data_IF_806898157302
#
_entry.id   IF_806898157302
#
_cell.length_a   1.000
_cell.length_b   1.000
_cell.length_c   1.000
_cell.angle_alpha   90.00
_cell.angle_beta   90.00
_cell.angle_gamma   90.00
#
_symmetry.space_group_name_H-M   'P 1'
#
loop_
_entity.id
_entity.type
_entity.pdbx_description
1 polymer ?
#
# COMPACT_ATOMS: atom_id res chain seq x y z
N UNK A 1 17.28 29.13 -21.00
CA UNK A 1 16.80 29.46 -20.08
C UNK A 1 16.25 28.18 -19.25
N UNK A 2 17.02 27.49 -18.80
CA UNK A 2 17.19 26.01 -18.07
C UNK A 2 16.29 26.03 -16.74
N UNK A 3 14.93 25.06 -16.37
CA UNK A 3 14.32 25.12 -15.58
C UNK A 3 14.89 24.83 -14.75
N UNK A 4 15.08 24.83 -13.22
CA UNK A 4 15.91 24.48 -12.04
C UNK A 4 15.31 23.10 -11.75
N UNK A 5 16.12 22.19 -11.46
CA UNK A 5 15.68 20.48 -11.60
C UNK A 5 14.92 20.72 -9.66
N UNK A 6 13.64 20.37 -10.05
CA UNK A 6 12.96 20.39 -8.34
C UNK A 6 13.94 19.43 -7.52
N UNK A 7 14.79 19.51 -6.31
CA UNK A 7 15.84 19.18 -5.86
C UNK A 7 14.53 17.75 -5.22
N UNK A 8 14.51 16.53 -5.46
CA UNK A 8 13.81 15.57 -4.94
C UNK A 8 14.20 15.12 -3.60
N UNK A 9 13.72 15.56 -2.12
CA UNK A 9 14.11 15.15 -0.85
C UNK A 9 13.52 13.93 -0.84
N UNK A 10 14.76 13.05 -0.33
CA UNK A 10 16.37 13.09 0.19
C UNK A 10 16.70 13.09 -1.35
N UNK A 11 17.97 13.79 -1.67
CA UNK A 11 18.90 13.58 -2.68
C UNK A 11 18.97 12.31 -2.96
N UNK A 12 18.77 11.72 -4.75
CA UNK A 12 18.98 10.28 -5.49
C UNK A 12 20.46 10.33 -4.82
N UNK A 13 21.64 11.04 -4.79
CA UNK A 13 22.60 10.23 -4.35
C UNK A 13 22.97 10.21 -3.03
N UNK A 14 22.10 11.11 -2.08
CA UNK A 14 22.52 10.04 -0.96
C UNK A 14 22.13 8.72 -0.72
N UNK A 15 20.75 8.08 -1.61
CA UNK A 15 20.26 7.06 -1.45
C UNK A 15 21.09 6.06 -2.56
N UNK A 16 21.77 6.46 -3.24
CA UNK A 16 23.22 5.21 -3.80
C UNK A 16 23.72 5.17 -3.25
N UNK A 17 24.69 5.93 -2.32
CA UNK A 17 25.51 5.95 -1.51
C UNK A 17 25.37 5.02 -0.48
N UNK A 18 24.09 4.75 0.07
CA UNK A 18 23.71 3.62 0.79
C UNK A 18 23.66 1.90 0.41
N UNK A 19 23.64 2.20 -0.58
CA UNK A 19 23.32 0.54 -1.19
C UNK A 19 24.48 0.28 -2.50
N UNK A 20 25.56 0.89 -2.18
CA UNK A 20 27.15 0.39 -2.91
C UNK A 20 27.74 -0.05 -1.68
N UNK A 21 27.46 -1.71 -1.93
CA UNK A 21 28.84 -2.13 -1.06
C UNK A 21 30.26 -1.93 -1.49
N UNK A 22 30.85 -1.28 -0.85
CA UNK A 22 32.61 -1.32 -0.71
C UNK A 22 33.42 -2.72 -1.10
N UNK A 23 33.26 -3.19 -2.83
CA UNK A 23 34.13 -4.76 -2.64
C UNK A 23 35.55 -3.62 -3.12
N UNK A 24 36.31 -4.32 -2.23
CA UNK A 24 37.43 -4.59 -2.81
C UNK A 24 38.74 -3.36 -3.00
N UNK A 25 39.61 -3.62 -2.03
CA UNK A 25 41.36 -3.39 -2.28
C UNK A 25 41.88 -3.79 -1.27
N UNK A 26 42.36 -4.78 -1.58
CA UNK A 26 43.74 -5.36 -0.69
C UNK A 26 45.08 -5.42 -2.28
N UNK A 27 45.91 -5.23 -2.14
CA UNK A 27 46.92 -5.37 -1.06
C UNK A 27 48.03 -4.38 -1.97
N UNK A 28 49.06 -3.77 -1.53
CA UNK A 28 50.72 -3.39 -1.55
C UNK A 28 50.96 -2.63 -0.69
N UNK A 29 52.20 -3.23 -0.34
CA UNK A 29 53.03 -2.88 1.06
C UNK A 29 54.08 -1.29 0.58
N UNK A 30 55.02 -0.60 1.38
CA UNK A 30 56.37 -0.34 0.96
C UNK A 30 56.33 1.52 1.02
N UNK A 31 56.85 2.62 1.11
CA UNK A 31 57.78 2.80 2.56
C UNK A 31 57.56 3.84 2.89
N UNK A 32 57.76 4.52 4.01
CA UNK A 32 58.35 6.03 4.43
C UNK A 32 57.68 7.34 4.29
N UNK A 33 57.59 8.13 5.92
CA UNK A 33 58.49 8.52 6.49
C UNK A 33 57.67 9.48 7.53
N UNK A 34 58.02 8.94 8.84
CA UNK A 34 58.22 10.01 10.01
C UNK A 34 57.19 9.91 11.18
N UNK A 35 57.13 9.95 12.17
CA UNK A 35 56.89 9.61 13.59
C UNK A 35 56.77 10.87 14.22
N UNK A 36 55.87 11.24 15.20
CA UNK A 36 55.96 11.67 16.47
C UNK A 36 55.12 10.97 17.89
N UNK A 37 55.56 10.79 18.52
CA UNK A 37 55.01 9.83 19.87
C UNK A 37 54.10 10.42 20.60
N UNK A 38 53.14 9.67 21.21
CA UNK A 38 52.54 9.91 23.16
C UNK A 38 52.10 8.87 23.13
N UNK A 39 52.05 8.10 24.67
CA UNK A 39 52.01 6.87 25.07
C UNK A 39 50.72 6.37 26.01
N UNK A 40 50.79 5.28 25.66
CA UNK A 40 50.37 4.12 26.52
C UNK A 40 48.65 3.96 26.77
N UNK A 41 48.30 2.66 25.97
CA UNK A 41 47.50 1.67 26.93
C UNK A 41 46.45 1.87 26.80
N UNK A 42 45.49 0.85 26.33
CA UNK A 42 43.86 0.64 26.56
C UNK A 42 43.13 0.21 25.30
N UNK A 43 43.40 -1.18 24.78
CA UNK A 43 42.91 -2.12 23.92
C UNK A 43 41.20 -1.69 24.45
N UNK A 44 40.35 -1.40 23.81
CA UNK A 44 38.78 -2.34 23.30
C UNK A 44 38.73 -1.55 22.06
N UNK A 45 38.89 -2.29 20.93
CA UNK A 45 37.92 -1.77 19.64
C UNK A 45 36.94 -2.65 20.30
N UNK A 46 35.51 -1.36 20.67
CA UNK A 46 34.06 -1.53 20.76
C UNK A 46 33.75 -1.43 19.16
N UNK A 47 34.35 -2.92 18.74
CA UNK A 47 32.92 -3.06 18.01
C UNK A 47 31.85 -2.79 17.59
N UNK A 48 31.46 -1.79 16.97
CA UNK A 48 30.05 -1.25 16.37
C UNK A 48 29.38 -2.30 16.37
N UNK A 49 28.45 -2.33 17.06
CA UNK A 49 27.03 -3.46 17.05
C UNK A 49 26.81 -3.63 15.55
N UNK A 50 27.63 -4.40 14.91
CA UNK A 50 27.02 -4.90 13.31
C UNK A 50 25.10 -4.31 13.35
N UNK A 51 24.66 -3.99 12.81
CA UNK A 51 23.40 -3.84 12.35
C UNK A 51 22.64 -5.36 11.39
N UNK A 52 23.01 -6.50 12.72
CA UNK A 52 22.37 -7.84 12.63
C UNK A 52 21.04 -7.60 12.60
N UNK A 53 20.20 -6.95 13.88
CA UNK A 53 18.91 -6.46 14.03
C UNK A 53 18.49 -6.10 12.67
N UNK A 54 17.59 -6.68 12.10
CA UNK A 54 16.25 -6.06 11.35
C UNK A 54 16.12 -7.33 10.24
N UNK A 55 17.32 -8.13 9.17
CA UNK A 55 16.51 -8.64 8.34
C UNK A 55 15.69 -9.89 8.31
N UNK A 56 15.61 -10.73 9.62
CA UNK A 56 14.48 -11.64 10.11
C UNK A 56 13.48 -11.02 9.92
N UNK A 57 12.91 -9.61 10.28
CA UNK A 57 12.25 -8.81 10.80
C UNK A 57 11.28 -8.30 9.52
N UNK A 58 11.68 -8.22 8.50
CA UNK A 58 11.37 -7.63 7.40
C UNK A 58 11.19 -9.03 6.19
N UNK A 59 12.05 -10.44 6.43
CA UNK A 59 11.68 -11.06 5.70
C UNK A 59 10.34 -12.44 5.73
N UNK A 60 9.80 -12.21 7.17
CA UNK A 60 8.39 -12.73 7.20
C UNK A 60 7.32 -11.86 6.41
N UNK A 61 7.49 -10.84 6.80
CA UNK A 61 6.25 -10.04 5.78
C UNK A 61 6.41 -10.15 4.29
N UNK A 62 7.50 -9.74 3.62
CA UNK A 62 7.57 -9.96 2.30
C UNK A 62 8.04 -11.36 1.78
N UNK A 63 7.99 -12.44 3.19
CA UNK A 63 7.74 -13.91 2.34
C UNK A 63 6.00 -14.42 2.29
N UNK A 64 5.20 -13.77 3.17
CA UNK A 64 3.74 -13.27 3.37
C UNK A 64 3.20 -12.46 1.98
N UNK A 65 3.70 -11.65 1.36
CA UNK A 65 3.44 -10.86 0.52
C UNK A 65 3.83 -11.27 -0.99
N UNK A 66 4.35 -12.12 -0.88
CA UNK A 66 5.01 -13.07 -1.85
C UNK A 66 3.80 -14.54 -2.25
N UNK A 67 3.88 -14.94 -1.34
CA UNK A 67 3.10 -16.34 -1.32
C UNK A 67 1.34 -15.44 -1.06
N UNK A 68 0.93 -14.26 -1.12
CA UNK A 68 -0.41 -13.98 -1.69
C UNK A 68 -0.61 -13.38 -3.03
N UNK A 69 0.70 -13.13 -3.29
CA UNK A 69 0.41 -12.68 -4.86
C UNK A 69 0.91 -14.13 -5.69
N UNK A 70 1.31 -15.13 -4.93
CA UNK A 70 1.19 -16.53 -5.86
C UNK A 70 0.34 -17.17 -5.93
N UNK A 71 -0.62 -16.94 -4.94
CA UNK A 71 -1.91 -17.61 -4.24
C UNK A 71 -2.65 -16.79 -5.57
N UNK A 72 -2.38 -15.83 -5.92
CA UNK A 72 -3.85 -14.69 -6.89
C UNK A 72 -3.28 -15.25 -8.13
N UNK A 73 -1.87 -14.93 -8.40
CA UNK A 73 -1.34 -15.98 -9.78
C UNK A 73 -1.99 -16.79 -9.90
N UNK A 74 -1.81 -17.90 -9.42
CA UNK A 74 -2.30 -19.94 -9.00
C UNK A 74 -4.33 -19.45 -9.61
N UNK A 75 -4.53 -18.55 -8.97
CA UNK A 75 -6.06 -18.61 -8.81
C UNK A 75 -6.90 -18.10 -9.86
N UNK A 76 -6.18 -17.66 -11.35
CA UNK A 76 -5.89 -17.48 -13.00
C UNK A 76 -7.42 -16.69 -13.07
N UNK A 77 -7.78 -15.93 -12.35
CA UNK A 77 -9.06 -15.09 -12.67
C UNK A 77 -9.70 -14.98 -14.17
N UNK A 78 -10.39 -14.71 -14.15
CA UNK A 78 -11.46 -14.96 -15.81
C UNK A 78 -11.23 -13.83 -15.62
N UNK A 79 -11.33 -12.86 -17.40
CA UNK A 79 -11.12 -11.61 -17.71
C UNK A 79 -12.64 -11.25 -17.44
N UNK A 80 -13.25 -11.95 -17.34
CA UNK A 80 -15.00 -11.31 -17.38
C UNK A 80 -15.51 -10.40 -15.90
N UNK A 81 -15.46 -9.35 -15.82
CA UNK A 81 -15.99 -8.50 -14.97
C UNK A 81 -17.72 -8.74 -14.32
N UNK A 82 -17.20 -8.65 -13.25
CA UNK A 82 -18.41 -9.05 -12.52
C UNK A 82 -18.66 -8.13 -11.11
N UNK A 83 -19.72 -7.63 -10.26
CA UNK A 83 -19.85 -7.18 -9.24
C UNK A 83 -18.64 -7.93 -8.13
N UNK A 84 -18.32 -7.30 -7.23
CA UNK A 84 -16.96 -8.23 -6.19
C UNK A 84 -15.60 -8.45 -6.76
N UNK A 85 -15.73 -8.06 -8.22
CA UNK A 85 -13.94 -8.09 -8.77
C UNK A 85 -13.51 -6.95 -8.58
N UNK A 86 -12.46 -7.40 -8.24
CA UNK A 86 -11.19 -6.30 -8.28
C UNK A 86 -10.14 -6.68 -9.48
N UNK A 87 -10.58 -5.07 -10.18
CA UNK A 87 -10.16 -4.93 -11.11
C UNK A 87 -8.36 -3.90 -11.63
N UNK A 88 -7.19 -4.59 -11.81
CA UNK A 88 -6.77 -2.89 -12.13
C UNK A 88 -6.67 -2.16 -13.45
N UNK A 89 -6.68 -0.89 -13.75
CA UNK A 89 -6.64 -0.10 -15.08
C UNK A 89 -5.20 0.85 -15.16
N UNK A 90 -4.56 0.69 -16.52
CA UNK A 90 -3.53 1.67 -16.47
C UNK A 90 -3.57 3.08 -17.13
N UNK A 91 -3.70 4.04 -16.12
CA UNK A 91 -4.10 5.16 -16.49
C UNK A 91 -3.19 6.23 -16.36
N UNK A 92 -2.75 6.66 -17.11
CA UNK A 92 -1.51 8.18 -17.86
C UNK A 92 -0.21 7.20 -16.81
N UNK A 93 0.09 5.72 -17.21
CA UNK A 93 1.42 5.36 -16.59
C UNK A 93 1.13 4.56 -15.25
N UNK A 94 0.12 4.80 -14.83
CA UNK A 94 -0.11 4.50 -13.19
C UNK A 94 -1.03 3.53 -13.14
N UNK A 95 -0.65 2.37 -11.98
CA UNK A 95 -1.95 1.32 -11.83
C UNK A 95 -2.78 1.97 -10.84
N UNK A 96 -4.23 1.38 -11.44
CA UNK A 96 -5.49 1.85 -10.58
C UNK A 96 -6.16 0.75 -9.78
N UNK A 97 -6.14 0.44 -8.98
CA UNK A 97 -7.22 -0.58 -8.60
C UNK A 97 -8.87 0.16 -8.41
N UNK A 98 -9.61 -0.89 -8.94
CA UNK A 98 -11.20 -0.74 -9.28
C UNK A 98 -12.14 -1.57 -8.36
N UNK A 99 -12.74 -1.72 -7.49
CA UNK A 99 -13.39 -2.75 -7.05
C UNK A 99 -14.92 -2.54 -8.14
N UNK A 100 -15.31 -3.50 -9.02
CA UNK A 100 -16.75 -3.15 -9.10
C UNK A 100 -17.70 -3.74 -8.46
N UNK A 101 -18.99 -2.50 -8.66
CA UNK A 101 -20.19 -2.87 -7.82
C UNK A 101 -20.96 -3.53 -8.75
N UNK A 102 -21.58 -2.63 -9.69
CA UNK A 102 -22.76 -3.45 -11.00
C UNK A 102 -22.19 -2.23 -12.19
N UNK A 103 -22.90 -2.79 -13.11
CA UNK A 103 -23.30 -2.76 -14.70
C UNK A 103 -24.64 -1.99 -14.56
N UNK A 104 -24.33 -0.33 -15.12
CA UNK A 104 -25.04 0.44 -15.31
C UNK A 104 -25.80 0.22 -16.39
N UNK A 105 -24.91 0.26 -17.71
CA UNK A 105 -25.38 0.62 -19.04
C UNK A 105 -24.57 -0.28 -20.28
N UNK A 106 -24.87 -1.44 -20.55
CA UNK A 106 -24.42 -2.32 -21.37
C UNK A 106 -22.86 -2.88 -20.53
N UNK A 107 -21.45 -1.74 -21.29
CA UNK A 107 -19.99 -2.02 -20.79
C UNK A 107 -19.73 -0.88 -19.75
N UNK A 108 -20.66 -0.23 -19.21
CA UNK A 108 -20.41 1.33 -18.20
C UNK A 108 -20.39 0.00 -17.05
N UNK A 109 -19.61 0.11 -16.45
CA UNK A 109 -19.58 -0.20 -14.68
C UNK A 109 -19.27 0.80 -13.87
N UNK A 110 -19.80 0.51 -12.46
CA UNK A 110 -19.16 1.56 -11.47
C UNK A 110 -19.10 0.83 -10.21
N UNK A 111 -18.30 1.56 -9.80
CA UNK A 111 -17.38 1.02 -8.51
C UNK A 111 -17.06 1.96 -7.45
N UNK A 112 -15.62 1.50 -6.88
CA UNK A 112 -15.10 2.45 -6.01
C UNK A 112 -13.85 2.39 -5.88
N UNK A 113 -12.78 2.96 -5.75
CA UNK A 113 -11.22 3.05 -6.05
C UNK A 113 -10.42 2.23 -5.11
N UNK A 114 -9.68 1.75 -5.43
CA UNK A 114 -8.91 0.18 -4.27
C UNK A 114 -7.23 0.64 -4.49
N UNK A 115 -6.70 1.11 -2.74
CA UNK A 115 -5.75 2.08 -2.14
C UNK A 115 -4.91 0.93 -1.67
N UNK A 116 -3.57 1.52 -1.58
CA UNK A 116 -2.59 0.61 -0.97
C UNK A 116 -2.66 0.99 0.70
N UNK A 117 -2.49 2.40 0.72
CA UNK A 117 -2.26 3.01 1.93
C UNK A 117 -3.14 2.97 2.98
N UNK A 118 -3.29 1.82 3.52
CA UNK A 118 -4.09 1.50 5.02
C UNK A 118 -3.87 2.81 5.63
N UNK A 119 -2.27 3.16 6.06
CA UNK A 119 -2.72 4.11 7.46
C UNK A 119 -2.82 5.37 7.20
N UNK A 120 -3.68 5.33 5.97
CA UNK A 120 -4.12 6.86 5.68
C UNK A 120 -5.74 6.74 5.72
N UNK A 121 -6.51 5.58 5.93
CA UNK A 121 -7.65 4.91 5.69
C UNK A 121 -8.52 6.47 6.48
N UNK A 122 -9.35 6.89 6.33
CA UNK A 122 -10.26 7.33 6.49
C UNK A 122 -11.76 6.57 7.01
N UNK A 123 -12.57 7.21 7.68
CA UNK A 123 -14.02 6.44 8.42
C UNK A 123 -14.75 5.87 7.27
N UNK A 124 -14.80 6.18 6.12
CA UNK A 124 -15.59 5.51 4.80
C UNK A 124 -14.35 4.52 4.03
N UNK A 125 -13.13 4.60 4.52
CA UNK A 125 -12.38 3.43 3.74
C UNK A 125 -12.01 2.19 4.60
N UNK A 126 -12.71 1.10 3.48
CA UNK A 126 -13.00 -0.65 3.83
C UNK A 126 -11.54 -0.96 3.86
N UNK A 127 -10.93 -1.54 4.99
CA UNK A 127 -10.05 -2.42 4.67
C UNK A 127 -10.45 -3.89 4.48
N UNK A 128 -9.34 -4.53 3.24
CA UNK A 128 -9.45 -5.95 2.45
C UNK A 128 -8.83 -6.87 3.96
N UNK A 129 -9.20 -7.36 4.57
CA UNK A 129 -8.72 -8.62 5.44
C UNK A 129 -8.02 -9.60 4.36
N UNK A 130 -7.47 -10.74 5.35
CA UNK A 130 -6.77 -11.84 4.68
C UNK A 130 -8.25 -13.10 4.32
N UNK A 131 -9.28 -12.42 5.18
CA UNK A 131 -10.44 -13.33 4.86
C UNK A 131 -11.16 -12.88 3.87
N UNK A 132 -11.19 -11.94 2.98
CA UNK A 132 -11.68 -11.06 1.76
C UNK A 132 -10.75 -11.54 0.64
N UNK A 133 -9.46 -12.68 0.75
CA UNK A 133 -8.97 -13.31 -0.69
C UNK A 133 -9.77 -13.98 -1.41
N UNK A 134 -9.51 -14.34 -2.56
CA UNK A 134 -8.21 -13.66 -3.23
C UNK A 134 -8.18 -12.49 -3.62
N UNK A 135 -7.39 -11.75 -3.35
CA UNK A 135 -6.95 -10.47 -4.15
C UNK A 135 -5.51 -9.79 -4.21
N UNK A 136 -5.39 -9.29 -5.45
CA UNK A 136 -3.52 -8.68 -5.31
C UNK A 136 -3.78 -7.75 -3.88
N UNK A 137 -2.44 -8.00 -3.06
CA UNK A 137 -2.09 -7.68 -1.76
C UNK A 137 -2.11 -6.35 -1.98
N UNK A 138 -1.58 -5.43 -3.13
CA UNK A 138 -1.30 -4.21 -2.94
C UNK A 138 -2.40 -3.37 -2.90
N UNK A 139 -3.75 -3.93 -3.15
CA UNK A 139 -5.20 -2.90 -2.92
C UNK A 139 -5.93 -3.58 -1.53
N UNK A 140 -5.07 -2.76 -0.25
CA UNK A 140 -5.85 -3.41 1.08
C UNK A 140 -6.64 -2.24 0.93
N UNK A 141 -7.23 -1.49 0.65
CA UNK A 141 -8.29 -0.75 1.08
C UNK A 141 -9.37 -0.51 -0.26
N UNK A 142 -10.76 -0.19 0.42
CA UNK A 142 -11.62 0.48 -0.72
C UNK A 142 -11.80 1.79 -0.15
N UNK A 143 -11.68 2.72 -1.39
CA UNK A 143 -12.57 4.30 -1.03
C UNK A 143 -13.83 4.21 -1.24
N UNK A 144 -14.82 4.05 -0.26
CA UNK A 144 -15.99 4.13 -0.70
C UNK A 144 -16.91 5.19 -1.17
N UNK A 145 -16.14 6.48 -0.65
CA UNK A 145 -16.45 7.99 -1.14
C UNK A 145 -16.31 7.87 -2.60
N UNK A 146 -15.48 7.27 -2.83
CA UNK A 146 -14.35 7.71 -4.32
C UNK A 146 -14.78 7.00 -5.30
N UNK A 147 -15.88 6.82 -5.47
CA UNK A 147 -17.05 6.17 -6.87
C UNK A 147 -16.67 6.86 -8.06
N UNK A 148 -16.39 5.34 -8.78
CA UNK A 148 -15.67 6.04 -10.14
C UNK A 148 -16.48 5.23 -11.57
N UNK A 149 -16.69 5.33 -12.32
CA UNK A 149 -17.55 4.68 -13.22
C UNK A 149 -16.10 4.04 -14.73
N UNK A 150 -16.18 3.09 -15.13
CA UNK A 150 -15.34 2.45 -16.12
C UNK A 150 -15.81 2.06 -17.24
N UNK A 151 -15.72 2.42 -18.79
CA UNK A 151 -16.39 1.57 -19.33
C UNK A 151 -15.72 0.15 -19.84
N UNK A 152 -15.70 -1.03 -19.82
CA UNK A 152 -15.22 -2.11 -20.65
C UNK A 152 -14.74 -2.19 -21.81
N UNK A 153 -13.54 -1.92 -22.43
CA UNK A 153 -12.87 -0.80 -23.82
C UNK A 153 -11.51 -1.92 -23.58
N UNK A 154 -11.29 -2.37 -24.77
CA UNK A 154 -9.91 -3.24 -25.02
C UNK A 154 -8.83 -1.96 -24.65
N UNK A 155 -8.59 -0.80 -24.75
CA UNK A 155 -7.76 -0.02 -24.62
C UNK A 155 -7.90 0.23 -23.29
N UNK A 156 -8.51 -0.25 -22.39
CA UNK A 156 -8.48 0.14 -20.54
C UNK A 156 -7.51 -0.87 -20.16
N UNK A 157 -7.25 -2.16 -20.98
CA UNK A 157 -6.00 -3.37 -20.45
C UNK A 157 -6.54 -3.56 -19.31
N UNK A 158 -7.44 -3.50 -18.84
CA UNK A 158 -8.02 -3.86 -17.60
C UNK A 158 -7.60 -5.32 -16.84
N UNK A 159 -7.03 -5.63 -15.91
CA UNK A 159 -6.71 -6.81 -15.85
C UNK A 159 -7.73 -7.40 -14.09
N UNK A 160 -8.38 -8.40 -14.41
CA UNK A 160 -9.07 -8.84 -12.74
C UNK A 160 -8.19 -9.62 -11.98
N UNK A 161 -7.53 -8.98 -10.92
CA UNK A 161 -6.78 -8.88 -9.82
C UNK A 161 -7.18 -9.74 -8.32
N UNK A 162 -8.40 -9.83 -8.23
CA UNK A 162 -9.19 -10.23 -6.94
C UNK A 162 -10.74 -10.47 -7.39
N UNK A 163 -11.39 -10.82 -5.78
CA UNK A 163 -12.95 -11.24 -6.05
C UNK A 163 -12.97 -11.22 -4.60
N UNK A 164 -13.71 -10.29 -4.29
CA UNK A 164 -14.25 -10.00 -3.15
C UNK A 164 -15.70 -11.11 -2.63
N UNK A 165 -15.84 -11.72 -1.37
CA UNK A 165 -17.59 -12.21 -1.50
C UNK A 165 -18.42 -11.64 -1.49
N UNK A 166 -19.93 -11.73 -1.83
CA UNK A 166 -20.59 -11.10 -1.88
C UNK A 166 -21.09 -10.67 -0.82
N UNK A 167 -21.12 -11.17 0.01
CA UNK A 167 -21.12 -10.55 1.43
C UNK A 167 -20.36 -9.43 1.99
N UNK A 168 -18.69 -9.70 1.86
CA UNK A 168 -18.13 -8.39 1.92
C UNK A 168 -18.38 -7.08 1.36
N UNK A 169 -19.21 -7.59 -0.63
CA UNK A 169 -19.86 -6.52 -1.31
C UNK A 169 -20.92 -5.76 -0.69
N UNK A 170 -21.67 -6.59 -0.51
CA UNK A 170 -22.33 -5.73 0.46
C UNK A 170 -22.35 -5.07 2.08
N UNK A 171 -21.18 -5.29 2.78
CA UNK A 171 -20.91 -4.28 3.78
C UNK A 171 -20.00 -3.07 3.24
N UNK A 172 -19.14 -3.18 2.06
CA UNK A 172 -18.71 -2.05 1.28
C UNK A 172 -19.82 -1.29 0.73
N UNK A 173 -20.88 -1.58 0.02
CA UNK A 173 -22.24 -0.78 -0.01
C UNK A 173 -22.89 0.04 0.87
N UNK A 174 -22.73 -0.62 2.13
CA UNK A 174 -23.42 -0.26 2.99
C UNK A 174 -22.67 0.92 3.69
N UNK A 175 -21.34 0.83 3.86
CA UNK A 175 -20.13 1.86 3.81
C UNK A 175 -20.33 3.15 3.37
N UNK A 176 -20.67 2.42 1.80
CA UNK A 176 -20.96 3.85 0.56
C UNK A 176 -22.21 4.44 0.68
N UNK A 177 -23.21 3.66 1.28
CA UNK A 177 -24.71 4.11 1.55
C UNK A 177 -24.36 5.46 2.74
N UNK A 178 -23.62 4.55 3.80
CA UNK A 178 -23.65 5.75 5.06
C UNK A 178 -22.72 7.24 4.87
N UNK A 179 -21.81 6.94 3.63
CA UNK A 179 -21.22 8.09 3.04
C UNK A 179 -22.23 9.26 2.76
N UNK A 180 -23.16 8.44 1.33
CA UNK A 180 -23.15 9.24 0.79
C UNK A 180 -24.80 10.01 1.37
N UNK A 181 -24.94 9.42 2.52
CA UNK A 181 -26.01 9.88 3.51
C UNK A 181 -25.56 11.24 4.52
N UNK A 182 -24.73 11.41 4.19
CA UNK A 182 -23.52 11.69 5.35
C UNK A 182 -24.14 11.50 6.53
N UNK A 183 -24.08 9.99 7.29
CA UNK A 183 -24.44 9.57 8.41
C UNK A 183 -22.98 9.43 9.54
N UNK A 184 -23.70 10.25 11.14
CA UNK A 184 -22.88 10.03 12.10
C UNK A 184 -22.26 8.86 12.35
N UNK A 185 -20.98 9.02 12.37
CA UNK A 185 -20.25 7.56 13.03
C UNK A 185 -20.35 7.75 13.99
N UNK A 186 -20.72 6.67 15.34
CA UNK A 186 -20.09 6.32 16.22
C UNK A 186 -19.15 5.74 17.00
N UNK A 187 -18.01 6.34 16.68
CA UNK A 187 -16.26 6.36 15.96
C UNK A 187 -16.07 7.98 16.06
N UNK A 188 -15.32 7.73 17.87
CA UNK A 188 -14.33 8.92 18.08
C UNK A 188 -13.30 9.50 16.86
N UNK A 189 -13.18 11.10 16.33
CA UNK A 189 -11.49 11.15 15.64
C UNK A 189 -10.69 10.88 16.16
N UNK A 190 -9.60 9.97 15.30
CA UNK A 190 -8.59 9.32 15.68
C UNK A 190 -7.63 9.12 14.58
N UNK A 191 -6.85 10.29 14.01
CA UNK A 191 -6.55 10.43 12.54
C UNK A 191 -5.17 9.11 12.70
N UNK A 192 -5.10 8.25 11.81
CA UNK A 192 -4.40 7.06 11.86
C UNK A 192 -4.48 5.84 12.34
N UNK A 193 -5.77 5.74 13.11
CA UNK A 193 -6.60 4.67 13.58
C UNK A 193 -6.84 3.83 12.75
N UNK A 194 -7.07 2.32 12.89
CA UNK A 194 -8.07 1.68 12.56
C UNK A 194 -9.23 1.23 13.26
N UNK A 195 -10.43 1.57 13.15
CA UNK A 195 -11.45 0.62 13.81
C UNK A 195 -12.13 -0.08 13.52
N UNK A 196 -12.41 -1.32 13.92
CA UNK A 196 -14.16 -2.30 13.98
C UNK A 196 -15.21 -1.52 13.95
N UNK A 197 -15.73 -1.50 13.21
CA UNK A 197 -17.45 -1.03 13.09
C UNK A 197 -18.20 -1.33 12.50
N UNK A 198 -19.76 -1.75 12.89
CA UNK A 198 -20.42 -2.07 12.37
C UNK A 198 -21.17 -1.03 11.40
N UNK A 199 -21.52 -1.58 10.16
CA UNK A 199 -21.74 -1.15 8.90
C UNK A 199 -23.21 -1.17 8.75
N UNK A 200 -24.16 -0.44 8.47
CA UNK A 200 -25.69 -0.44 7.63
C UNK A 200 -26.47 -1.38 9.07
N UNK A 201 -25.70 -1.02 10.14
CA UNK A 201 -26.88 -1.70 11.28
C UNK A 201 -26.25 -3.36 11.59
N UNK A 202 -25.53 -4.41 10.89
CA UNK A 202 -25.22 -5.38 10.41
C UNK A 202 -24.04 -6.31 10.04
N UNK A 203 -23.23 -5.08 9.25
CA UNK A 203 -22.10 -5.94 8.87
C UNK A 203 -20.56 -5.43 9.62
N UNK A 204 -19.82 -6.20 10.10
CA UNK A 204 -18.51 -5.81 10.37
C UNK A 204 -17.79 -5.34 10.03
N UNK A 205 -17.01 -4.44 9.63
CA UNK A 205 -16.00 -3.99 8.57
C UNK A 205 -14.64 -2.84 9.59
N UNK A 206 -13.44 -3.13 9.27
CA UNK A 206 -12.32 -2.22 9.93
C UNK A 206 -12.51 -1.19 8.89
N UNK A 207 -12.16 -0.03 9.04
CA UNK A 207 -12.38 1.46 8.81
C UNK A 207 -11.11 1.92 9.30
N UNK A 208 -10.78 3.24 8.93
CA UNK A 208 -9.88 4.40 9.33
C UNK A 208 -11.24 4.74 10.39
N UNK A 209 -10.38 5.85 11.17
CA UNK A 209 -11.62 6.79 11.90
C UNK A 209 -11.63 8.12 11.31
N UNK A 210 -12.63 8.59 11.56
CA UNK A 210 -12.95 10.02 11.10
C UNK A 210 -11.61 11.06 11.72
N UNK A 211 -11.29 11.66 10.48
CA UNK A 211 -10.33 13.50 11.11
C UNK A 211 -11.82 13.84 11.77
N UNK A 212 -10.98 14.91 12.94
CA UNK A 212 -12.33 15.59 13.71
C UNK A 212 -12.66 16.76 12.70
N UNK A 213 -13.38 17.45 13.16
CA UNK A 213 -13.79 18.93 12.74
C UNK A 213 -13.11 19.62 12.12
N UNK A 214 -12.07 19.92 12.38
CA UNK A 214 -11.06 20.91 11.79
C UNK A 214 -10.52 20.12 10.57
N UNK A 215 -10.78 19.28 10.27
CA UNK A 215 -9.87 18.67 8.49
C UNK A 215 -10.44 19.33 7.11
N UNK A 216 -9.19 20.46 6.57
CA UNK A 216 -10.28 20.90 5.30
C UNK A 216 -10.51 20.07 4.39
N UNK A 217 -10.38 19.13 4.54
CA UNK A 217 -10.86 17.75 2.88
C UNK A 217 -12.40 17.54 3.00
#
# INVERSE_FOLDING_TARGET
MSRPAHELWPPLGLIRSTFVPEEGVAVAAASDTRAMTGPGAGMRSAAAPAAEADAPDLLLPLAELARRRDAVAARAFPARWAPGRLVSVLHEGRLIGVLLDKCVQGELWQGWLAASETDWAGAFDVLLEPEDEPFEPMFGLIQTWNALTLRQTPQLCARVLGEVSATRLAAIRAVHDEWAAALPLAIEPEPGRIALRTAGGVFPVLSGTPLGSDDPR
#
